data_IF_799878554746
#
_entry.id   IF_799878554746
#
_cell.length_a   1.000
_cell.length_b   1.000
_cell.length_c   1.000
_cell.angle_alpha   90.00
_cell.angle_beta   90.00
_cell.angle_gamma   90.00
#
_symmetry.space_group_name_H-M   'P 1'
#
loop_
_entity.id
_entity.type
_entity.pdbx_description
1 polymer ?
#
# COMPACT_ATOMS: atom_id res chain seq x y z
N UNK A 1 -18.32 -7.33 -21.20
CA UNK A 1 -19.66 -7.23 -20.35
C UNK A 1 -19.64 -8.46 -20.94
N UNK A 2 -19.37 -9.53 -19.57
CA UNK A 2 -19.56 -11.26 -19.58
C UNK A 2 -19.66 -10.75 -18.11
N UNK A 3 -21.22 -11.06 -17.86
CA UNK A 3 -22.04 -10.78 -16.91
C UNK A 3 -22.48 -12.52 -16.60
N UNK A 4 -21.41 -12.91 -15.39
CA UNK A 4 -22.30 -14.38 -14.92
C UNK A 4 -21.61 -13.88 -13.38
N UNK A 5 -23.14 -14.49 -12.61
CA UNK A 5 -22.94 -14.52 -10.67
C UNK A 5 -21.81 -15.69 -10.63
N UNK A 6 -21.41 -15.36 -9.53
CA UNK A 6 -20.92 -16.92 -9.14
C UNK A 6 -19.81 -17.91 -9.36
N UNK A 7 -19.08 -18.00 -9.39
CA UNK A 7 -18.12 -19.25 -9.41
C UNK A 7 -18.25 -19.65 -8.05
N UNK A 8 -19.21 -20.69 -7.96
CA UNK A 8 -19.33 -21.89 -6.97
C UNK A 8 -18.92 -22.88 -7.69
N UNK A 9 -17.47 -23.16 -6.80
CA UNK A 9 -16.22 -24.23 -7.64
C UNK A 9 -17.24 -25.60 -6.71
N UNK A 10 -18.20 -26.08 -7.45
CA UNK A 10 -18.67 -27.50 -7.04
C UNK A 10 -17.38 -28.92 -6.10
N UNK A 11 -17.50 -28.62 -5.08
CA UNK A 11 -16.35 -29.25 -4.74
C UNK A 11 -17.47 -30.88 -4.34
N UNK A 12 -15.90 -31.67 -5.02
CA UNK A 12 -16.45 -33.41 -4.91
C UNK A 12 -16.23 -34.11 -3.67
N UNK A 13 -16.77 -35.45 -3.84
CA UNK A 13 -16.59 -35.98 -2.57
C UNK A 13 -15.29 -36.38 -2.65
N UNK A 14 -14.71 -36.50 -1.42
CA UNK A 14 -13.54 -36.87 -1.74
C UNK A 14 -13.04 -38.26 -1.41
N UNK A 15 -13.78 -39.35 -0.68
CA UNK A 15 -13.79 -40.81 -0.70
C UNK A 15 -14.33 -41.10 -1.87
N UNK A 16 -15.24 -40.79 -2.20
CA UNK A 16 -15.61 -40.93 -4.26
C UNK A 16 -14.07 -40.97 -4.97
N UNK A 17 -13.43 -39.87 -4.91
CA UNK A 17 -12.50 -39.71 -5.67
C UNK A 17 -11.37 -40.28 -5.63
N UNK A 18 -11.05 -40.56 -4.55
CA UNK A 18 -9.86 -42.18 -4.25
C UNK A 18 -10.56 -43.18 -5.44
N UNK A 19 -11.68 -43.27 -5.50
CA UNK A 19 -12.08 -44.37 -6.17
C UNK A 19 -12.56 -44.07 -7.81
N UNK A 20 -11.80 -42.87 -8.09
CA UNK A 20 -11.97 -42.57 -9.45
C UNK A 20 -13.44 -42.16 -9.74
N UNK A 21 -14.31 -41.45 -8.89
CA UNK A 21 -15.52 -41.57 -9.17
C UNK A 21 -15.78 -40.07 -9.09
N UNK A 22 -16.44 -39.49 -9.84
CA UNK A 22 -16.50 -37.84 -9.43
C UNK A 22 -18.38 -37.33 -9.18
N UNK A 23 -18.21 -37.99 -8.18
CA UNK A 23 -19.62 -37.37 -7.02
C UNK A 23 -19.33 -36.27 -6.79
N UNK A 24 -20.79 -35.73 -6.65
CA UNK A 24 -21.04 -33.95 -6.16
C UNK A 24 -20.52 -34.78 -4.60
N UNK A 25 -19.94 -33.20 -3.85
CA UNK A 25 -19.85 -33.00 -2.17
C UNK A 25 -21.42 -32.38 -1.64
N UNK A 26 -21.95 -32.87 -1.34
CA UNK A 26 -23.36 -32.14 -0.31
C UNK A 26 -22.69 -32.05 1.41
N UNK A 27 -22.03 -32.25 1.73
CA UNK A 27 -21.61 -32.51 3.13
C UNK A 27 -20.31 -32.55 3.44
N UNK A 28 -20.05 -32.07 4.76
CA UNK A 28 -18.78 -31.73 4.87
C UNK A 28 -18.65 -32.43 6.50
N UNK A 29 -17.55 -33.25 6.72
CA UNK A 29 -16.82 -33.53 7.94
C UNK A 29 -15.80 -32.65 8.68
N UNK A 30 -16.44 -32.02 9.47
CA UNK A 30 -15.37 -31.02 10.73
C UNK A 30 -14.32 -31.55 11.15
N UNK A 31 -14.05 -32.86 11.65
CA UNK A 31 -12.75 -33.50 12.34
C UNK A 31 -12.41 -34.32 10.83
N UNK A 32 -12.83 -34.62 10.44
CA UNK A 32 -11.75 -35.31 9.03
C UNK A 32 -11.08 -34.32 8.38
N UNK A 33 -12.31 -32.94 7.94
CA UNK A 33 -12.08 -32.29 6.68
C UNK A 33 -12.05 -32.26 5.93
N UNK A 34 -12.72 -33.37 5.33
CA UNK A 34 -13.51 -34.85 4.16
C UNK A 34 -14.90 -33.80 3.74
N UNK A 35 -14.65 -33.78 1.96
CA UNK A 35 -16.12 -33.44 1.42
C UNK A 35 -16.67 -34.83 1.30
N UNK A 36 -18.05 -34.93 1.51
CA UNK A 36 -18.71 -36.35 1.43
C UNK A 36 -20.18 -35.68 0.43
N UNK A 37 -20.46 -36.93 -0.38
CA UNK A 37 -21.50 -37.11 -1.00
C UNK A 37 -22.52 -37.56 -0.13
N UNK A 38 -24.17 -37.83 -0.39
CA UNK A 38 -24.70 -38.14 0.18
C UNK A 38 -24.06 -39.82 0.83
N UNK A 39 -24.27 -40.39 0.04
CA UNK A 39 -23.78 -41.77 0.60
C UNK A 39 -22.89 -41.94 1.69
N UNK A 40 -21.44 -41.09 1.15
CA UNK A 40 -20.31 -41.46 1.94
C UNK A 40 -20.76 -40.72 3.22
N UNK A 41 -21.71 -39.33 3.17
CA UNK A 41 -22.20 -38.73 4.33
C UNK A 41 -22.70 -40.17 6.01
N UNK A 42 -23.63 -40.47 4.96
CA UNK A 42 -24.40 -42.01 5.60
C UNK A 42 -23.63 -42.71 6.27
N UNK A 43 -22.53 -43.24 5.20
CA UNK A 43 -21.74 -44.21 6.08
C UNK A 43 -20.86 -44.09 6.87
N UNK A 44 -20.16 -42.74 6.54
CA UNK A 44 -19.33 -42.15 8.05
C UNK A 44 -20.15 -41.77 9.27
N UNK A 45 -21.41 -41.47 9.35
CA UNK A 45 -22.14 -41.22 10.76
C UNK A 45 -22.33 -42.82 11.18
N UNK A 46 -22.83 -43.68 10.34
CA UNK A 46 -23.06 -45.36 10.84
C UNK A 46 -21.45 -46.06 11.41
N UNK A 47 -20.52 -45.50 10.88
CA UNK A 47 -19.23 -45.98 10.65
C UNK A 47 -18.51 -45.81 12.69
N UNK A 48 -18.41 -46.30 13.34
CA UNK A 48 -18.24 -46.40 14.64
C UNK A 48 -17.42 -45.48 14.90
N UNK A 49 -15.54 -45.96 14.75
CA UNK A 49 -14.87 -44.64 14.51
C UNK A 49 -15.24 -43.18 14.09
N UNK A 50 -16.10 -43.47 13.43
CA UNK A 50 -16.82 -41.42 12.83
C UNK A 50 -17.82 -40.93 13.41
N UNK A 51 -18.35 -41.89 14.26
CA UNK A 51 -19.90 -41.75 14.77
C UNK A 51 -20.27 -40.92 15.54
N UNK A 52 -19.30 -40.05 16.20
CA UNK A 52 -19.04 -38.90 16.97
C UNK A 52 -18.46 -37.66 16.19
N UNK A 53 -18.17 -37.73 15.04
CA UNK A 53 -17.99 -36.74 13.96
C UNK A 53 -19.19 -35.62 13.83
N UNK A 54 -19.24 -34.50 13.86
CA UNK A 54 -19.78 -33.56 13.26
C UNK A 54 -19.70 -33.13 11.65
N UNK A 55 -20.87 -33.65 11.30
CA UNK A 55 -20.74 -33.70 9.78
C UNK A 55 -21.96 -32.38 9.49
N UNK A 56 -21.44 -31.15 8.56
CA UNK A 56 -22.44 -30.01 8.14
C UNK A 56 -23.38 -30.86 7.09
N UNK A 57 -24.73 -30.31 7.08
CA UNK A 57 -25.18 -30.98 5.77
C UNK A 57 -25.37 -29.58 4.89
N UNK A 58 -24.54 -28.46 5.03
CA UNK A 58 -24.16 -27.75 4.04
C UNK A 58 -22.74 -27.34 3.77
N UNK A 59 -22.43 -27.25 2.37
CA UNK A 59 -20.37 -27.19 2.54
C UNK A 59 -19.73 -25.46 2.61
N UNK A 60 -18.92 -25.44 3.66
CA UNK A 60 -18.48 -24.03 4.01
C UNK A 60 -18.12 -23.38 2.94
N UNK A 61 -18.24 -22.24 3.14
CA UNK A 61 -17.58 -21.31 2.12
C UNK A 61 -16.19 -21.29 2.63
N UNK A 62 -15.64 -20.99 3.44
CA UNK A 62 -14.18 -21.25 3.72
C UNK A 62 -13.64 -22.80 5.10
N UNK A 63 -13.07 -23.42 4.31
CA UNK A 63 -13.31 -24.75 5.32
C UNK A 63 -11.65 -24.52 6.39
N UNK A 64 -10.61 -23.24 5.95
CA UNK A 64 -9.65 -23.01 6.74
C UNK A 64 -9.53 -22.57 7.83
N UNK A 65 -11.13 -22.42 8.27
CA UNK A 65 -11.82 -22.22 9.81
C UNK A 65 -11.64 -23.15 10.38
N UNK A 66 -12.29 -24.09 9.89
CA UNK A 66 -12.42 -25.66 10.28
C UNK A 66 -11.14 -25.83 11.12
N UNK A 67 -9.97 -25.97 9.75
CA UNK A 67 -8.70 -26.58 10.08
C UNK A 67 -8.41 -25.46 11.07
N UNK A 68 -8.52 -24.28 11.44
CA UNK A 68 -7.70 -23.53 12.15
C UNK A 68 -8.63 -23.89 13.38
N UNK A 69 -9.29 -24.04 13.58
CA UNK A 69 -10.41 -24.22 14.89
C UNK A 69 -9.84 -25.71 15.49
N UNK A 70 -9.60 -27.13 14.19
CA UNK A 70 -9.12 -28.36 14.76
C UNK A 70 -7.68 -28.19 15.49
N UNK A 71 -7.06 -27.22 14.77
CA UNK A 71 -5.37 -26.94 14.95
C UNK A 71 -4.86 -26.15 15.99
N UNK A 72 -6.07 -25.91 16.65
CA UNK A 72 -5.84 -25.08 18.20
C UNK A 72 -6.64 -25.53 19.14
N UNK A 73 -7.70 -26.88 19.00
CA UNK A 73 -8.62 -27.81 19.86
C UNK A 73 -8.07 -28.80 20.71
N UNK A 74 -6.50 -29.33 20.00
CA UNK A 74 -5.85 -30.12 20.44
C UNK A 74 -4.62 -30.14 20.78
N UNK A 75 -3.73 -30.81 21.67
CA UNK A 75 -2.54 -30.15 22.22
C UNK A 75 -1.63 -30.52 21.10
N UNK A 76 -0.34 -29.68 20.69
CA UNK A 76 0.31 -30.30 19.87
C UNK A 76 1.64 -31.45 20.07
N UNK A 77 1.58 -31.05 21.33
CA UNK A 77 2.68 -32.40 22.08
C UNK A 77 2.03 -33.52 21.92
N UNK A 78 0.39 -33.04 22.60
CA UNK A 78 -0.61 -34.98 22.76
C UNK A 78 -1.90 -34.80 21.78
N UNK A 79 -1.86 -35.15 20.55
CA UNK A 79 -2.86 -35.05 19.33
C UNK A 79 -4.29 -35.12 19.89
N UNK A 80 -4.44 -36.65 20.59
CA UNK A 80 -5.37 -37.18 20.95
C UNK A 80 -6.21 -35.96 22.03
N UNK A 81 -5.49 -35.06 22.37
CA UNK A 81 -6.44 -34.11 24.08
C UNK A 81 -6.36 -33.13 23.60
N UNK A 82 -7.86 -32.78 23.80
CA UNK A 82 -8.44 -31.61 23.80
C UNK A 82 -7.56 -30.56 24.47
N UNK A 83 -7.24 -29.29 24.20
CA UNK A 83 -6.54 -28.23 25.30
C UNK A 83 -7.91 -27.69 25.97
N UNK A 84 -7.83 -27.60 27.29
CA UNK A 84 -8.77 -27.37 28.57
C UNK A 84 -8.50 -26.09 29.36
N UNK A 85 -6.84 -25.88 29.05
CA UNK A 85 -6.72 -24.76 30.22
C UNK A 85 -5.71 -24.04 29.53
N UNK A 86 -5.91 -22.73 29.96
CA UNK A 86 -5.11 -21.57 29.79
C UNK A 86 -4.47 -21.15 30.87
N UNK A 87 -3.34 -20.50 30.56
CA UNK A 87 -2.19 -19.66 31.51
C UNK A 87 -2.41 -18.37 31.14
N UNK A 88 -2.86 -17.82 32.24
CA UNK A 88 -2.81 -16.41 31.58
C UNK A 88 -1.19 -15.52 31.96
N UNK A 89 -0.44 -15.92 32.67
CA UNK A 89 0.96 -15.88 32.81
C UNK A 89 1.94 -15.79 31.47
N UNK A 90 1.57 -16.76 30.42
CA UNK A 90 2.67 -16.95 29.30
C UNK A 90 1.51 -16.80 28.22
N UNK A 91 0.13 -16.07 28.47
CA UNK A 91 -0.88 -16.38 27.56
C UNK A 91 -0.94 -17.66 26.36
N UNK A 92 -1.09 -18.78 27.08
CA UNK A 92 -0.88 -20.21 26.12
C UNK A 92 -2.50 -20.92 26.94
N UNK A 93 -2.42 -21.67 25.60
CA UNK A 93 -3.56 -22.79 26.23
C UNK A 93 -2.92 -24.08 26.17
N UNK A 94 -3.10 -25.03 26.82
CA UNK A 94 -2.47 -26.04 26.87
C UNK A 94 -3.67 -27.38 27.35
N UNK A 95 -3.40 -28.41 27.18
CA UNK A 95 -4.25 -29.72 27.87
C UNK A 95 -3.48 -30.30 29.34
N UNK A 96 -4.15 -30.81 29.72
CA UNK A 96 -4.26 -31.42 31.20
C UNK A 96 -2.75 -32.35 31.44
N UNK A 97 -2.08 -32.89 30.31
CA UNK A 97 -0.80 -33.33 30.60
C UNK A 97 0.11 -32.72 30.56
N UNK A 98 -0.01 -31.45 29.96
CA UNK A 98 1.04 -30.58 29.89
C UNK A 98 1.55 -29.51 31.16
N UNK A 99 0.25 -29.89 32.49
CA UNK A 99 0.10 -29.25 33.36
C UNK A 99 1.93 -29.13 34.44
N UNK A 100 2.37 -30.18 34.41
CA UNK A 100 3.98 -30.42 35.27
C UNK A 100 4.58 -29.05 34.59
N UNK A 101 4.63 -28.52 33.21
CA UNK A 101 5.01 -27.31 32.59
C UNK A 101 4.58 -26.29 33.55
N UNK A 102 3.55 -26.54 33.77
CA UNK A 102 2.69 -25.02 34.80
C UNK A 102 2.39 -25.02 35.72
N UNK A 103 3.41 -26.37 36.75
CA UNK A 103 2.64 -26.49 38.22
C UNK A 103 3.34 -25.01 38.90
N UNK A 104 4.28 -24.39 37.96
CA UNK A 104 4.46 -23.36 39.02
C UNK A 104 4.20 -21.72 38.94
N UNK A 105 3.31 -21.92 37.87
CA UNK A 105 2.17 -20.55 37.02
C UNK A 105 0.96 -20.95 38.25
N UNK A 106 0.95 -19.31 39.02
CA UNK A 106 -0.60 -19.38 39.82
C UNK A 106 -1.86 -19.14 39.62
N UNK A 107 -1.47 -18.56 37.83
CA UNK A 107 -2.82 -18.03 37.31
C UNK A 107 -3.36 -19.19 35.98
N UNK A 108 -3.35 -20.35 36.36
CA UNK A 108 -3.70 -21.50 35.66
C UNK A 108 -5.44 -21.34 35.81
N UNK A 109 -5.93 -21.25 34.38
CA UNK A 109 -7.46 -21.71 34.89
C UNK A 109 -8.17 -22.36 33.58
N UNK A 110 -9.11 -22.67 33.53
CA UNK A 110 -10.08 -23.44 32.63
C UNK A 110 -10.53 -22.81 31.45
N UNK A 111 -10.44 -23.09 30.52
CA UNK A 111 -10.82 -22.69 29.65
C UNK A 111 -12.56 -22.20 29.65
N UNK A 112 -13.17 -23.19 29.90
CA UNK A 112 -14.56 -23.12 30.04
C UNK A 112 -14.97 -21.73 31.10
N UNK A 113 -14.00 -21.33 32.08
CA UNK A 113 -14.07 -20.31 32.87
C UNK A 113 -13.73 -18.98 32.23
N UNK A 114 -13.03 -18.99 30.93
CA UNK A 114 -12.41 -18.03 30.65
C UNK A 114 -13.95 -17.43 29.55
N UNK A 115 -14.91 -17.79 29.62
CA UNK A 115 -15.50 -17.51 28.50
C UNK A 115 -16.87 -16.96 28.80
N UNK A 116 -17.09 -16.34 30.09
CA UNK A 116 -17.90 -15.13 30.90
C UNK A 116 -17.65 -13.55 30.71
N UNK A 117 -16.58 -13.25 30.13
CA UNK A 117 -15.93 -11.46 30.09
C UNK A 117 -15.82 -10.94 28.84
N UNK A 118 -15.88 -11.66 27.59
CA UNK A 118 -14.79 -10.64 26.25
C UNK A 118 -15.93 -11.21 25.23
N UNK A 119 -15.82 -12.33 24.95
CA UNK A 119 -16.59 -12.47 23.32
C UNK A 119 -17.67 -11.60 22.70
N UNK A 120 -18.77 -11.66 23.46
CA UNK A 120 -19.84 -10.37 23.24
C UNK A 120 -18.91 -9.15 23.12
N UNK A 121 -18.25 -8.87 23.52
CA UNK A 121 -17.61 -7.46 23.23
C UNK A 121 -16.30 -7.08 22.15
N UNK A 122 -16.13 -8.69 21.58
CA UNK A 122 -15.58 -8.52 20.20
C UNK A 122 -16.12 -7.97 19.12
N UNK A 123 -17.29 -8.13 18.66
CA UNK A 123 -17.84 -7.47 17.71
C UNK A 123 -17.37 -6.40 17.76
N UNK A 124 -17.69 -5.47 18.67
CA UNK A 124 -18.09 -4.15 18.87
C UNK A 124 -16.82 -3.48 18.88
N UNK A 125 -15.69 -4.12 19.62
CA UNK A 125 -14.13 -3.57 18.97
C UNK A 125 -13.71 -3.83 17.90
N UNK A 126 -14.31 -4.99 17.08
CA UNK A 126 -13.67 -5.30 15.55
C UNK A 126 -14.67 -4.19 14.80
N UNK A 127 -15.77 -3.73 15.08
CA UNK A 127 -16.48 -2.90 14.24
C UNK A 127 -15.75 -1.39 14.42
N UNK A 128 -15.31 -0.81 15.64
CA UNK A 128 -15.01 -0.06 15.79
C UNK A 128 -13.34 0.22 15.27
N UNK A 129 -12.47 -1.29 15.54
CA UNK A 129 -11.10 -1.32 14.44
C UNK A 129 -11.22 -0.71 12.84
N UNK A 130 -12.57 -1.76 12.89
CA UNK A 130 -12.49 -1.44 11.00
C UNK A 130 -12.91 0.15 10.65
N UNK A 131 -13.73 0.36 11.41
CA UNK A 131 -14.34 2.12 11.33
C UNK A 131 -13.02 3.40 11.08
N UNK A 132 -12.66 2.86 12.52
CA UNK A 132 -11.08 3.46 12.82
C UNK A 132 -9.81 3.51 11.24
N UNK A 133 -10.13 2.37 11.13
CA UNK A 133 -8.53 1.94 9.52
C UNK A 133 -9.75 2.48 8.58
N UNK A 134 -10.86 2.26 8.17
CA UNK A 134 -11.52 2.88 7.39
C UNK A 134 -11.77 4.73 7.40
N UNK A 135 -11.43 5.55 8.68
CA UNK A 135 -11.01 6.98 8.64
C UNK A 135 -9.80 6.96 7.98
N UNK A 136 -8.87 6.68 8.85
CA UNK A 136 -7.96 6.49 8.80
C UNK A 136 -7.38 7.06 7.40
N UNK A 137 -7.86 5.50 6.51
CA UNK A 137 -6.99 5.41 5.18
C UNK A 137 -7.97 6.58 4.34
N UNK A 138 -8.88 6.83 4.09
CA UNK A 138 -9.55 8.23 3.63
C UNK A 138 -8.79 9.31 3.64
N UNK A 139 -8.20 9.46 4.94
CA UNK A 139 -7.43 10.57 5.42
C UNK A 139 -6.42 10.74 4.77
N UNK A 140 -5.66 9.63 4.40
CA UNK A 140 -4.19 9.14 4.04
C UNK A 140 -4.48 9.53 2.51
N UNK A 141 -5.39 9.04 1.91
CA UNK A 141 -5.64 8.99 0.66
C UNK A 141 -6.16 10.24 0.03
N UNK A 142 -7.01 11.67 0.82
CA UNK A 142 -6.67 12.77 1.04
C UNK A 142 -5.58 13.29 0.92
N UNK A 143 -4.45 13.59 1.98
CA UNK A 143 -3.26 14.00 1.99
C UNK A 143 -2.91 13.52 1.11
N UNK A 144 -2.72 12.68 0.44
CA UNK A 144 -2.26 11.75 -1.09
C UNK A 144 -2.30 12.66 -2.16
N UNK A 145 -3.82 12.90 -2.61
CA UNK A 145 -3.74 13.98 -3.46
C UNK A 145 -3.86 15.42 -3.10
N UNK A 146 -3.68 15.79 -2.17
CA UNK A 146 -3.51 17.23 -1.41
C UNK A 146 -1.72 17.34 -2.01
N UNK A 147 -0.90 16.26 -1.72
CA UNK A 147 0.13 16.82 -1.77
C UNK A 147 0.67 16.56 -3.52
N UNK A 148 -0.28 16.01 -4.41
CA UNK A 148 -0.07 15.45 -5.65
C UNK A 148 -0.06 16.72 -6.35
N UNK A 149 -1.26 17.65 -5.97
CA UNK A 149 -1.92 18.85 -6.65
C UNK A 149 -0.48 19.84 -6.14
N UNK A 150 -0.23 20.02 -4.84
CA UNK A 150 0.78 20.83 -4.50
C UNK A 150 2.15 20.76 -4.97
N UNK A 151 2.40 19.49 -5.24
CA UNK A 151 3.65 19.56 -6.18
C UNK A 151 3.47 19.58 -7.69
N UNK A 152 2.39 19.39 -8.24
CA UNK A 152 2.34 20.16 -9.15
C UNK A 152 2.40 21.76 -9.35
N UNK A 153 1.82 21.80 -8.59
CA UNK A 153 1.62 23.59 -8.30
C UNK A 153 3.22 24.11 -8.23
N UNK A 154 4.15 23.64 -7.54
CA UNK A 154 5.26 23.99 -7.16
C UNK A 154 5.94 24.19 -8.57
N UNK A 155 5.99 22.63 -9.35
CA UNK A 155 6.43 22.49 -10.95
C UNK A 155 5.91 23.44 -11.85
N UNK A 156 4.84 24.02 -11.63
CA UNK A 156 4.36 25.16 -12.68
C UNK A 156 5.03 26.57 -11.92
N UNK A 157 4.85 26.73 -11.02
CA UNK A 157 5.57 28.11 -10.39
C UNK A 157 7.46 28.32 -10.56
N UNK A 158 7.92 27.50 -10.15
CA UNK A 158 9.25 26.85 -10.82
C UNK A 158 9.59 27.28 -12.42
N UNK A 159 9.17 26.87 -13.48
CA UNK A 159 8.77 26.81 -14.61
C UNK A 159 8.59 28.62 -15.06
N UNK A 160 7.57 28.93 -14.36
CA UNK A 160 7.23 30.34 -14.92
C UNK A 160 8.09 31.20 -14.06
N UNK A 161 8.59 30.98 -13.26
CA UNK A 161 9.88 31.70 -12.58
C UNK A 161 11.24 31.87 -13.53
N UNK A 162 11.15 30.68 -13.55
CA UNK A 162 12.17 30.27 -14.71
C UNK A 162 12.52 31.35 -16.15
N UNK A 163 11.11 31.32 -16.83
CA UNK A 163 10.57 32.08 -17.20
C UNK A 163 10.24 33.23 -17.19
N UNK A 164 10.70 34.25 -16.63
CA UNK A 164 10.62 35.44 -16.01
C UNK A 164 11.89 35.75 -16.09
N UNK A 165 12.58 34.98 -15.07
CA UNK A 165 13.77 35.42 -15.13
C UNK A 165 14.99 35.35 -16.43
N UNK A 166 14.45 34.39 -17.40
CA UNK A 166 15.04 34.98 -18.65
C UNK A 166 14.63 35.56 -19.62
N UNK A 167 13.33 36.23 -19.57
CA UNK A 167 12.98 36.90 -20.22
C UNK A 167 13.29 38.64 -20.06
N UNK A 168 13.83 38.71 -18.29
CA UNK A 168 14.77 39.47 -17.63
C UNK A 168 15.95 39.85 -18.31
N UNK A 169 16.79 38.66 -18.19
CA UNK A 169 17.80 38.59 -18.84
C UNK A 169 17.81 38.90 -20.14
N UNK A 170 17.21 38.58 -21.21
CA UNK A 170 16.98 38.91 -22.55
C UNK A 170 16.68 40.56 -23.10
N UNK A 171 16.13 41.21 -22.14
CA UNK A 171 15.46 43.01 -21.87
C UNK A 171 16.89 43.58 -21.18
N UNK A 172 17.47 42.98 -20.45
CA UNK A 172 18.95 43.42 -19.72
C UNK A 172 20.12 43.47 -21.30
N UNK A 173 20.12 42.26 -21.58
CA UNK A 173 21.34 42.07 -22.65
C UNK A 173 21.13 42.98 -23.93
N UNK A 174 19.48 43.18 -24.44
CA UNK A 174 19.48 43.94 -25.32
C UNK A 174 19.57 45.78 -25.39
N UNK A 175 18.80 45.68 -23.92
CA UNK A 175 19.76 47.07 -23.88
C UNK A 175 20.89 48.01 -23.54
N UNK A 176 21.53 46.56 -22.91
CA UNK A 176 22.93 46.67 -22.90
C UNK A 176 23.62 46.93 -24.29
N UNK A 177 23.37 46.31 -25.25
CA UNK A 177 23.73 45.71 -26.83
C UNK A 177 23.58 47.40 -27.21
N UNK A 178 22.26 47.98 -27.36
CA UNK A 178 21.79 49.60 -27.70
C UNK A 178 22.65 50.07 -27.28
N UNK A 179 22.65 50.36 -25.77
CA UNK A 179 23.59 51.26 -25.25
C UNK A 179 25.13 51.20 -25.58
N UNK A 180 25.67 50.42 -26.07
CA UNK A 180 27.09 49.65 -26.23
C UNK A 180 27.20 50.01 -28.11
N UNK A 181 26.53 49.56 -28.66
CA UNK A 181 26.07 50.88 -30.64
C UNK A 181 25.79 51.89 -30.29
N UNK A 182 25.34 52.40 -29.30
CA UNK A 182 25.12 53.79 -29.21
C UNK A 182 26.20 54.67 -28.71
N UNK A 183 27.03 54.18 -27.99
CA UNK A 183 28.44 54.66 -27.15
C UNK A 183 29.27 54.50 -28.45
N UNK A 184 29.61 53.48 -29.42
CA UNK A 184 30.19 53.09 -30.32
C UNK A 184 29.92 54.38 -31.68
N UNK A 185 28.75 54.21 -32.09
CA UNK A 185 28.65 55.22 -32.94
C UNK A 185 28.66 56.82 -32.58
N UNK A 186 28.98 56.83 -31.20
CA UNK A 186 28.69 58.31 -30.58
C UNK A 186 30.60 58.52 -30.93
N UNK A 187 31.47 57.66 -30.35
CA UNK A 187 32.95 57.70 -30.40
C UNK A 187 33.42 57.50 -31.73
N UNK A 188 32.74 56.87 -32.83
CA UNK A 188 33.00 57.02 -34.06
C UNK A 188 32.85 58.62 -35.02
N UNK A 189 31.58 59.31 -34.30
CA UNK A 189 31.30 60.48 -35.31
C UNK A 189 32.73 61.51 -34.40
N UNK A 190 32.76 61.32 -33.09
CA UNK A 190 33.82 62.34 -32.29
C UNK A 190 35.24 62.22 -33.21
N UNK A 191 35.64 61.19 -32.87
CA UNK A 191 37.04 60.18 -33.26
C UNK A 191 36.79 61.18 -35.18
N UNK A 192 35.77 60.94 -36.51
CA UNK A 192 36.00 61.60 -37.82
C UNK A 192 35.64 63.32 -37.40
N UNK A 193 34.96 63.90 -36.33
CA UNK A 193 35.33 65.38 -36.50
C UNK A 193 36.88 66.15 -36.13
N UNK A 194 37.44 65.10 -34.76
CA UNK A 194 38.66 65.55 -34.44
C UNK A 194 39.41 65.25 -36.10
N UNK A 195 39.55 64.00 -36.66
CA UNK A 195 40.46 64.00 -37.52
C UNK A 195 40.08 65.31 -39.11
N UNK A 196 38.97 65.43 -39.05
CA UNK A 196 38.47 66.44 -39.74
C UNK A 196 38.92 68.18 -39.53
N UNK A 197 39.25 68.17 -37.95
CA UNK A 197 39.91 69.47 -37.63
C UNK A 197 41.15 69.31 -38.24
N UNK A 198 41.57 68.66 -37.43
CA UNK A 198 43.00 68.40 -37.98
C UNK A 198 43.84 68.41 -39.24
N UNK A 199 43.06 67.84 -40.01
CA UNK A 199 43.20 67.75 -41.74
C UNK A 199 42.76 69.36 -42.06
N UNK A 200 42.38 70.02 -41.67
CA UNK A 200 41.78 71.11 -41.93
C UNK A 200 42.96 72.10 -41.39
N UNK A 201 42.91 72.09 -40.16
CA UNK A 201 44.36 72.90 -39.67
C UNK A 201 45.34 72.60 -40.12
N UNK A 202 45.92 71.55 -40.57
CA UNK A 202 47.06 71.14 -41.29
C UNK A 202 47.10 72.03 -43.24
N UNK A 203 46.13 71.69 -43.58
CA UNK A 203 45.78 72.71 -44.66
C UNK A 203 45.82 74.11 -45.04
N UNK A 204 45.37 74.48 -44.10
CA UNK A 204 45.60 76.26 -43.35
C UNK A 204 47.00 76.45 -43.10
N UNK A 205 47.56 75.67 -42.42
CA UNK A 205 49.45 75.65 -42.00
C UNK A 205 49.87 75.60 -43.43
N UNK A 206 49.64 75.07 -44.36
CA UNK A 206 50.17 74.94 -45.38
C UNK A 206 50.41 75.90 -46.23
N UNK A 207 49.06 76.42 -46.44
CA UNK A 207 48.52 77.71 -47.40
C UNK A 207 49.04 78.87 -46.56
N UNK A 208 49.22 79.05 -45.27
CA UNK A 208 49.73 80.11 -44.71
C UNK A 208 51.42 80.08 -44.77
N UNK A 209 51.95 79.25 -45.27
CA UNK A 209 53.87 78.94 -45.42
C UNK A 209 53.94 79.49 -46.90
N UNK A 210 53.12 79.32 -47.71
CA UNK A 210 53.19 79.43 -49.09
C UNK A 210 52.74 80.83 -49.59
N UNK A 211 51.92 82.07 -48.83
CA UNK A 211 51.77 82.94 -48.71
C UNK A 211 52.63 83.94 -48.52
N UNK A 212 53.86 83.45 -47.71
CA UNK A 212 55.09 84.34 -46.85
C UNK A 212 56.67 84.60 -48.04
N UNK A 213 56.23 83.55 -48.78
CA UNK A 213 57.51 83.47 -49.91
C UNK A 213 57.27 84.10 -51.06
#
# INVERSE_FOLDING_TARGET
MCDQPECHSEKTCDPCSIEGKKEQAKHFCVHCLEYFCITCAQYHRKYKPSRAHTILNDLPEDTRIYERVLKFSHCPSHPEIEIDRFCKHHDEMFCRFCSDIHASCENVVNIEECQKGNIDTIPDKLTALKSMYSTRKKELERQLEELQVNSLEVKNNIREYVKQIRDVADKVERSLNESHQSLISTAYAVIKRVLKRSKKKRRNLMNAKFSMI
#
